data_IF_423958274674
#
_entry.id   IF_423958274674
#
_cell.length_a   1.000
_cell.length_b   1.000
_cell.length_c   1.000
_cell.angle_alpha   90.00
_cell.angle_beta   90.00
_cell.angle_gamma   90.00
#
_symmetry.space_group_name_H-M   'P 1'
#
loop_
_entity.id
_entity.type
_entity.pdbx_description
1 polymer ?
#
# COMPACT_ATOMS: atom_id res chain seq x y z
N UNK A 1 -9.56 -12.15 6.91
CA UNK A 1 -8.96 -12.24 5.50
C UNK A 1 -7.59 -13.14 5.67
N UNK A 2 -7.38 -13.87 4.06
CA UNK A 2 -6.22 -14.31 4.11
C UNK A 2 -5.22 -13.33 3.20
N UNK A 3 -3.81 -13.43 3.44
CA UNK A 3 -2.95 -11.92 2.30
C UNK A 3 -3.12 -12.63 1.38
N UNK A 4 -2.73 -13.78 1.00
CA UNK A 4 -2.74 -14.54 -0.85
C UNK A 4 -4.17 -14.12 -1.37
N UNK A 5 -5.15 -14.32 -0.95
CA UNK A 5 -6.48 -13.85 -1.54
C UNK A 5 -6.93 -12.46 -2.07
N UNK A 6 -5.92 -11.36 -1.21
CA UNK A 6 -6.58 -10.00 -1.84
C UNK A 6 -5.05 -9.70 -2.89
N UNK A 7 -4.30 -10.05 -2.76
CA UNK A 7 -3.21 -9.95 -3.42
C UNK A 7 -4.02 -9.80 -5.20
N UNK A 8 -3.08 -8.05 -5.83
CA UNK A 8 -2.50 -7.82 -5.04
C UNK A 8 -2.78 -6.59 -4.33
N UNK A 9 -1.99 -6.20 -3.42
CA UNK A 9 -2.32 -5.19 -2.12
C UNK A 9 -1.64 -3.76 -2.25
N UNK A 10 -2.09 -2.77 -2.23
CA UNK A 10 -1.44 -1.53 -1.92
C UNK A 10 -1.64 -0.74 -0.52
N UNK A 11 -0.26 -0.99 0.22
CA UNK A 11 -0.62 -0.89 1.89
C UNK A 11 0.36 0.15 1.76
N UNK A 12 -0.65 1.09 2.38
CA UNK A 12 -0.36 2.52 2.80
C UNK A 12 -0.41 3.35 4.08
N UNK A 13 0.07 4.58 4.53
CA UNK A 13 0.07 4.88 5.64
C UNK A 13 -1.86 5.95 5.60
N UNK A 14 -2.53 5.53 6.00
CA UNK A 14 -3.86 5.80 6.27
C UNK A 14 -3.69 7.43 7.31
N UNK A 15 -2.83 7.37 7.90
CA UNK A 15 -3.20 8.80 8.69
C UNK A 15 -1.84 9.87 8.16
N UNK A 16 -1.44 9.54 6.98
CA UNK A 16 -1.43 10.65 6.09
C UNK A 16 -2.10 11.12 5.14
N UNK A 17 -1.85 12.64 5.03
CA UNK A 17 -2.89 12.88 4.27
C UNK A 17 -2.61 12.90 2.75
N UNK A 18 -1.58 13.33 2.30
CA UNK A 18 -0.40 12.78 1.17
C UNK A 18 -0.80 11.40 0.59
N UNK A 19 -0.54 10.73 1.27
CA UNK A 19 -0.68 9.10 1.39
C UNK A 19 -2.17 8.50 1.26
N UNK A 20 -3.21 9.44 1.35
CA UNK A 20 -4.72 9.10 1.40
C UNK A 20 -4.96 9.80 -0.27
N UNK A 21 -4.56 10.66 -0.26
CA UNK A 21 -4.82 11.37 -1.81
C UNK A 21 -3.91 10.65 -2.72
N UNK A 22 -2.90 9.74 -2.61
CA UNK A 22 -2.54 9.25 -3.64
C UNK A 22 -3.16 7.43 -3.79
N UNK A 23 -3.68 7.29 -2.62
CA UNK A 23 -4.33 5.80 -2.34
C UNK A 23 -5.82 6.28 -3.22
N UNK A 24 -6.52 7.45 -3.25
CA UNK A 24 -7.74 7.59 -3.72
C UNK A 24 -7.31 7.78 -5.27
N UNK A 25 -5.84 8.12 -5.73
CA UNK A 25 -6.07 8.77 -7.10
C UNK A 25 -5.51 6.84 -7.74
N UNK A 26 -4.81 6.14 -6.59
CA UNK A 26 -4.63 4.66 -7.35
C UNK A 26 -5.81 4.01 -7.52
N UNK A 27 -6.39 3.86 -6.21
CA UNK A 27 -8.02 3.22 -6.40
C UNK A 27 -8.82 3.05 -7.78
N UNK A 28 -8.86 5.40 -8.19
CA UNK A 28 -9.48 5.30 -8.59
C UNK A 28 -9.05 4.49 -10.18
N UNK A 29 -7.56 4.68 -10.81
CA UNK A 29 -7.27 3.75 -11.85
C UNK A 29 -7.37 2.99 -11.99
N UNK A 30 -7.23 1.87 -10.43
CA UNK A 30 -6.96 0.45 -10.45
C UNK A 30 -8.63 -0.47 -10.90
N UNK A 31 -9.30 0.30 -10.74
CA UNK A 31 -11.08 0.40 -11.25
C UNK A 31 -11.27 -1.04 -10.12
N UNK A 32 -10.52 -1.54 -8.72
CA UNK A 32 -10.80 -2.58 -8.54
C UNK A 32 -9.97 -3.77 -8.67
N UNK A 33 -8.70 -3.45 -9.63
CA UNK A 33 -7.93 -4.85 -9.80
C UNK A 33 -6.83 -5.17 -8.40
N UNK A 34 -6.83 -3.64 -7.27
CA UNK A 34 -5.83 -3.69 -6.07
C UNK A 34 -6.92 -3.85 -5.01
N UNK A 35 -6.31 -4.42 -3.95
CA UNK A 35 -6.61 -3.99 -3.00
C UNK A 35 -6.05 -2.83 -1.88
N UNK A 36 -6.69 -1.50 -1.53
CA UNK A 36 -6.09 -1.00 -0.90
C UNK A 36 -6.36 -1.49 0.44
N UNK A 37 -5.04 -1.55 1.26
CA UNK A 37 -4.81 -1.28 2.87
C UNK A 37 -4.83 -0.52 3.79
N UNK A 38 -5.36 0.50 4.91
CA UNK A 38 -4.41 1.24 5.57
C UNK A 38 -3.57 0.33 6.30
N UNK A 39 -2.11 1.02 6.44
CA UNK A 39 -1.25 0.51 7.86
C UNK A 39 -1.95 0.07 8.65
N UNK A 40 -2.66 1.17 9.91
CA UNK A 40 -3.54 1.01 10.96
C UNK A 40 -4.66 0.34 11.42
N UNK A 41 -4.87 -0.21 10.14
CA UNK A 41 -6.35 -1.39 10.42
C UNK A 41 -5.70 -2.85 10.62
N UNK A 42 -6.57 -3.53 10.90
CA UNK A 42 -6.13 -5.11 11.56
C UNK A 42 -5.74 -5.59 10.77
N UNK A 43 -6.07 -5.53 9.45
CA UNK A 43 -5.17 -6.02 8.51
C UNK A 43 -4.02 -5.44 7.79
N UNK A 44 -3.83 -4.61 7.65
CA UNK A 44 -3.00 -3.94 7.55
C UNK A 44 -1.61 -4.15 8.80
N UNK A 45 -1.85 -4.44 9.98
CA UNK A 45 -0.92 -5.20 11.13
C UNK A 45 -0.56 -6.09 10.81
N UNK A 46 -1.27 -6.81 10.29
CA UNK A 46 -1.32 -8.37 9.36
C UNK A 46 -0.57 -8.28 8.55
N UNK A 47 -0.54 -7.23 7.68
CA UNK A 47 0.37 -7.73 6.57
C UNK A 47 1.97 -7.10 6.90
N UNK A 48 1.94 -6.26 7.74
CA UNK A 48 3.00 -5.43 8.48
C UNK A 48 3.99 -6.91 9.34
N UNK A 49 3.28 -7.35 10.31
CA UNK A 49 3.74 -8.62 10.88
C UNK A 49 4.51 -9.93 10.08
N UNK A 50 3.58 -10.36 8.72
CA UNK A 50 3.80 -11.32 8.51
C UNK A 50 4.67 -10.85 6.92
N UNK A 51 4.76 -10.02 6.35
CA UNK A 51 5.25 -9.83 4.99
C UNK A 51 6.55 -9.35 4.93
N UNK A 52 6.31 -7.55 5.93
CA UNK A 52 7.30 -7.05 5.80
C UNK A 52 8.31 -7.19 6.93
N UNK A 53 9.41 -5.90 7.19
CA UNK A 53 10.25 -5.87 8.02
C UNK A 53 10.41 -4.90 8.56
N UNK A 54 10.77 -4.26 9.31
CA UNK A 54 11.19 -2.88 10.35
C UNK A 54 11.21 -2.26 9.86
N UNK A 55 11.28 -1.80 8.15
CA UNK A 55 10.87 -0.46 6.78
C UNK A 55 9.38 -0.65 6.76
N UNK A 56 8.38 -1.32 7.94
CA UNK A 56 6.91 -1.33 7.06
C UNK A 56 6.48 -0.17 6.98
N UNK A 57 6.51 1.11 7.77
CA UNK A 57 5.63 2.27 8.29
C UNK A 57 6.76 3.19 7.17
N UNK A 58 7.94 2.77 6.91
CA UNK A 58 8.96 4.00 5.77
C UNK A 58 8.46 4.23 4.71
N UNK A 59 7.27 3.49 4.27
CA UNK A 59 6.80 3.99 2.64
C UNK A 59 5.63 3.21 2.69
N UNK A 60 5.04 3.36 1.96
CA UNK A 60 4.04 2.65 1.23
C UNK A 60 4.35 1.30 0.04
N UNK A 61 3.88 0.51 0.25
CA UNK A 61 4.28 -0.77 -0.36
C UNK A 61 3.37 -1.49 -1.59
N UNK A 62 3.37 -2.06 -2.76
CA UNK A 62 2.94 -2.76 -3.76
C UNK A 62 3.32 -4.17 -3.08
N UNK A 63 2.17 -4.73 -3.17
CA UNK A 63 2.59 -6.86 -2.26
C UNK A 63 1.93 -7.32 -3.72
N UNK A 64 2.35 -8.20 -4.39
CA UNK A 64 2.22 -9.02 -5.76
C UNK A 64 2.50 -10.52 -4.81
N UNK A 65 2.39 -11.74 -6.18
CA UNK A 65 2.84 -12.91 -5.64
C UNK A 65 3.88 -13.39 -5.44
N UNK A 66 4.53 -12.69 -6.05
CA UNK A 66 6.35 -12.70 -5.97
C UNK A 66 7.30 -11.98 -4.94
N UNK A 67 7.15 -10.48 -5.23
CA UNK A 67 7.71 -9.97 -4.34
C UNK A 67 6.62 -8.40 -3.64
N UNK A 68 7.37 -8.16 -2.20
CA UNK A 68 6.90 -6.92 -1.50
C UNK A 68 7.42 -5.95 -2.14
N UNK A 69 7.13 -4.69 -2.77
CA UNK A 69 8.08 -3.68 -3.30
C UNK A 69 7.83 -2.51 -2.61
N UNK A 70 8.34 -1.45 -1.93
CA UNK A 70 8.11 -0.20 -1.23
C UNK A 70 8.54 1.27 -1.96
N UNK A 71 8.18 1.80 -1.69
CA UNK A 71 7.92 2.78 -2.25
C UNK A 71 8.57 3.43 -3.93
N UNK A 72 9.71 3.84 -4.31
CA UNK A 72 10.11 3.90 -5.59
C UNK A 72 10.01 2.83 -6.33
N UNK A 73 10.33 1.61 -5.56
CA UNK A 73 10.51 0.33 -6.11
C UNK A 73 8.84 0.01 -6.64
N UNK A 74 7.58 0.16 -5.74
CA UNK A 74 6.86 0.18 -6.30
C UNK A 74 5.87 0.71 -7.08
N UNK A 75 6.23 1.69 -7.96
CA UNK A 75 5.55 2.36 -8.90
C UNK A 75 5.26 1.74 -10.10
N UNK A 76 6.56 0.94 -10.44
CA UNK A 76 6.47 0.01 -11.69
C UNK A 76 5.55 -1.02 -11.91
N UNK A 77 5.80 -1.83 -10.69
CA UNK A 77 4.84 -3.07 -10.94
C UNK A 77 3.16 -2.34 -10.45
N UNK A 78 2.93 -1.08 -9.83
CA UNK A 78 2.25 -0.43 -9.44
C UNK A 78 1.31 -0.32 -11.25
N UNK A 79 1.90 0.65 -12.04
CA UNK A 79 1.75 1.10 -12.73
C UNK A 79 1.33 -0.35 -13.86
N UNK A 80 1.93 -1.16 -13.53
CA UNK A 80 2.01 -2.59 -14.74
C UNK A 80 0.62 -2.85 -14.19
N UNK A 81 -0.47 -3.31 -13.51
CA UNK A 81 -1.04 -3.80 -12.53
C UNK A 81 -2.37 -3.09 -13.17
N UNK A 82 -2.05 -1.80 -12.85
CA UNK A 82 -3.22 -1.11 -13.12
C UNK A 82 -3.58 -1.30 -15.41
N UNK A 83 -2.70 -1.00 -16.11
CA UNK A 83 -2.81 -1.01 -17.16
C UNK A 83 -3.29 -2.57 -17.52
N UNK A 84 -2.74 -3.32 -16.70
CA UNK A 84 -2.66 -4.95 -17.17
C UNK A 84 -4.26 -5.01 -17.56
N UNK A 85 -4.65 -6.28 -18.62
CA UNK A 85 -5.67 -6.86 -19.02
C UNK A 85 -6.39 -7.71 -18.40
N UNK A 86 -5.31 -8.35 -17.25
CA UNK A 86 -5.96 -9.00 -16.59
C UNK A 86 -7.36 -9.08 -15.95
N UNK A 87 -8.29 -8.99 -15.82
CA UNK A 87 -9.63 -9.22 -15.14
C UNK A 87 -9.19 -10.21 -13.49
N UNK A 88 -8.85 -8.92 -12.72
CA UNK A 88 -9.09 -9.59 -10.86
C UNK A 88 -9.80 -8.29 -10.98
N UNK A 89 -11.22 -8.80 -10.08
CA UNK A 89 -11.95 -8.08 -9.01
C UNK A 89 -11.73 -8.33 -7.44
N UNK A 90 -11.18 -7.36 -7.23
CA UNK A 90 -10.62 -7.67 -5.80
C UNK A 90 -11.68 -6.39 -4.64
N UNK A 91 -12.09 -6.66 -3.77
CA UNK A 91 -12.76 -6.03 -2.36
C UNK A 91 -11.83 -4.77 -2.13
N UNK A 92 -12.42 -3.65 -2.21
CA UNK A 92 -12.11 -2.20 -1.57
C UNK A 92 -11.78 -2.82 0.08
N UNK A 93 -11.02 -2.78 0.91
CA UNK A 93 -10.76 -2.89 2.41
C UNK A 93 -10.59 -2.60 3.05
N UNK A 94 -11.59 -1.67 3.79
CA UNK A 94 -11.53 -0.49 4.59
C UNK A 94 -10.66 0.94 4.37
N UNK A 95 -11.89 2.03 3.77
CA UNK A 95 -11.55 3.07 4.06
C UNK A 95 -12.32 3.65 5.19
N UNK A 96 -12.92 3.08 6.27
CA UNK A 96 -13.51 3.58 7.30
C UNK A 96 -12.90 4.21 8.42
N UNK A 97 -11.46 4.49 8.31
CA UNK A 97 -10.94 4.74 9.18
C UNK A 97 -9.65 5.91 8.71
N UNK A 98 -9.93 6.71 7.53
CA UNK A 98 -9.66 7.57 6.71
C UNK A 98 -9.37 9.04 8.09
N UNK A 99 -7.99 9.31 8.16
CA UNK A 99 -8.05 10.40 9.23
C UNK A 99 -8.66 11.75 9.68
N UNK A 100 -9.66 11.62 10.89
CA UNK A 100 -9.85 13.01 11.35
C UNK A 100 -9.00 13.95 11.59
N UNK A 101 -9.52 15.32 11.86
CA UNK A 101 -8.58 16.92 11.37
C UNK A 101 -7.71 16.53 12.16
N UNK A 102 -6.95 15.74 12.26
CA UNK A 102 -5.33 15.79 13.24
C UNK A 102 -4.07 15.50 12.02
N UNK A 103 -4.66 15.25 10.93
CA UNK A 103 -3.76 14.89 9.75
C UNK A 103 -3.20 16.29 9.04
N UNK A 104 -3.41 17.38 10.05
CA UNK A 104 -3.48 18.95 8.94
C UNK A 104 -2.01 19.59 9.21
N UNK A 105 -1.36 18.83 10.15
CA UNK A 105 0.21 19.49 10.93
C UNK A 105 1.10 19.97 9.41
N UNK A 106 1.39 20.61 8.91
CA UNK A 106 2.05 21.13 7.52
C UNK A 106 3.76 20.46 7.63
N UNK A 107 4.29 20.69 8.93
CA UNK A 107 5.83 19.91 9.52
C UNK A 107 5.22 18.33 9.22
N UNK A 108 4.43 17.69 9.98
CA UNK A 108 4.57 16.40 10.02
C UNK A 108 4.25 15.60 8.36
N UNK A 109 3.47 16.73 7.24
CA UNK A 109 2.93 16.53 5.83
C UNK A 109 4.25 16.03 5.13
N UNK A 110 5.49 17.31 4.96
CA UNK A 110 6.57 16.93 4.08
C UNK A 110 7.61 16.01 4.57
N UNK A 111 7.56 15.58 6.01
CA UNK A 111 8.81 14.68 6.29
C UNK A 111 8.05 13.56 5.80
N UNK A 112 7.05 13.08 6.14
CA UNK A 112 6.77 11.92 5.46
C UNK A 112 6.52 11.91 3.84
N UNK A 113 5.78 12.63 2.76
CA UNK A 113 6.05 12.96 1.73
C UNK A 113 6.94 12.40 0.68
N UNK A 114 8.41 12.97 1.55
CA UNK A 114 9.61 12.49 0.81
C UNK A 114 10.13 11.17 1.01
N UNK A 115 9.75 10.23 1.82
CA UNK A 115 9.86 8.50 1.68
C UNK A 115 9.49 7.93 0.71
N UNK A 116 8.10 8.46 0.28
CA UNK A 116 7.16 7.89 -1.06
C UNK A 116 8.59 7.81 -2.51
N UNK A 117 8.92 8.93 -2.36
CA UNK A 117 10.02 8.90 -4.13
C UNK A 117 11.40 8.70 -3.42
N UNK A 118 11.81 8.75 -2.09
CA UNK A 118 13.34 8.55 -1.69
C UNK A 118 13.60 7.07 -1.42
N UNK A 119 12.94 6.70 -0.35
CA UNK A 119 12.89 5.06 0.03
C UNK A 119 12.01 4.30 -1.33
N UNK A 120 13.00 2.94 -1.48
CA UNK A 120 13.15 1.77 -2.56
C UNK A 120 13.75 0.99 -1.82
N UNK A 121 12.24 -0.02 -1.69
CA UNK A 121 13.03 -1.87 -0.73
C UNK A 121 12.38 -2.47 -1.84
N UNK A 122 12.52 -3.84 -1.96
CA UNK A 122 12.12 -5.23 -2.42
C UNK A 122 12.47 -6.15 -1.36
N UNK A 123 11.49 -7.28 -1.14
CA UNK A 123 11.33 -8.08 -0.17
C UNK A 123 10.66 -9.42 -0.87
N UNK A 124 11.35 -10.18 -1.42
CA UNK A 124 10.56 -11.59 -1.71
C UNK A 124 10.75 -12.46 -0.68
N UNK A 125 8.98 -12.75 -0.82
CA UNK A 125 8.59 -14.24 0.04
C UNK A 125 9.04 -15.23 -0.50
N UNK A 126 10.07 -15.98 0.56
CA UNK A 126 10.10 -17.56 0.27
C UNK A 126 8.30 -18.30 0.68
N UNK A 127 8.38 -18.76 -0.74
CA UNK A 127 6.94 -19.75 -0.39
C UNK A 127 7.55 -20.59 0.73
N UNK A 128 7.10 -20.47 1.62
CA UNK A 128 7.06 -22.27 2.62
C UNK A 128 6.99 -22.87 2.04
N UNK A 129 7.45 -23.94 1.39
CA UNK A 129 7.22 -25.05 0.78
C UNK A 129 5.73 -25.74 1.54
#
# INVERSE_FOLDING_TARGET
MEIKDEIPIVLFDDQCYVCIKFATIVNFFSRGKITMVGHYSDFGEKIRKEILDDSALEMFWFIDEKIASGGRAALLPLIKTIFSTKSRKTKFVQMDNICSDECKSAKAVFVRSFTLITNSKKLAYRKSK
#
